data_IF_673673846959
#
_entry.id   IF_673673846959
#
_cell.length_a   1.000
_cell.length_b   1.000
_cell.length_c   1.000
_cell.angle_alpha   90.00
_cell.angle_beta   90.00
_cell.angle_gamma   90.00
#
_symmetry.space_group_name_H-M   'P 1'
#
loop_
_entity.id
_entity.type
_entity.pdbx_description
1 polymer ?
#
# COMPACT_ATOMS: atom_id res chain seq x y z
N UNK A 1 17.73 5.53 17.94
CA UNK A 1 16.24 5.33 18.30
C UNK A 1 16.14 5.72 16.66
N UNK A 2 15.57 4.17 16.26
CA UNK A 2 15.10 3.72 14.98
C UNK A 2 13.47 3.89 15.04
N UNK A 3 13.54 5.13 14.97
CA UNK A 3 11.47 5.49 14.66
C UNK A 3 10.96 5.08 13.79
N UNK A 4 10.56 3.81 13.75
CA UNK A 4 9.67 2.47 12.31
C UNK A 4 8.44 3.58 12.72
N UNK A 5 8.59 3.85 11.79
CA UNK A 5 7.45 4.55 11.13
C UNK A 5 5.63 4.35 11.05
N UNK A 6 5.28 4.75 12.36
CA UNK A 6 4.10 3.94 12.79
C UNK A 6 2.86 4.32 11.28
N UNK A 7 1.99 3.65 11.51
CA UNK A 7 1.34 3.33 10.01
C UNK A 7 0.52 4.49 10.13
N UNK A 8 -0.09 5.18 11.24
CA UNK A 8 -1.23 6.62 10.79
C UNK A 8 0.23 7.97 10.05
N UNK A 9 0.87 8.25 10.81
CA UNK A 9 2.01 9.08 9.48
C UNK A 9 2.48 8.47 8.52
N UNK A 10 2.73 6.88 8.05
CA UNK A 10 3.38 6.80 6.84
C UNK A 10 1.94 6.41 5.58
N UNK A 11 1.07 6.64 5.65
CA UNK A 11 -0.16 6.61 4.93
C UNK A 11 -0.12 7.74 4.34
N UNK A 12 0.04 9.12 4.94
CA UNK A 12 -0.02 10.41 4.24
C UNK A 12 1.12 10.56 3.38
N UNK A 13 2.49 9.84 4.00
CA UNK A 13 3.93 10.43 3.08
C UNK A 13 3.71 9.58 2.23
N UNK A 14 3.38 8.05 2.21
CA UNK A 14 3.00 7.37 0.95
C UNK A 14 2.50 7.46 -0.21
N UNK A 15 1.22 8.16 -0.01
CA UNK A 15 0.00 9.09 -0.83
C UNK A 15 0.72 10.46 -1.91
N UNK A 16 1.53 11.18 -0.55
CA UNK A 16 2.40 11.92 -1.43
C UNK A 16 3.52 11.88 -1.91
N UNK A 17 3.85 10.81 -2.12
CA UNK A 17 5.09 10.30 -2.62
C UNK A 17 4.62 9.95 -3.71
N UNK A 18 3.28 8.86 -3.72
CA UNK A 18 2.60 8.94 -5.00
C UNK A 18 2.30 10.00 -6.05
N UNK A 19 1.61 10.97 -5.54
CA UNK A 19 0.90 12.05 -6.03
C UNK A 19 1.97 12.76 -6.79
N UNK A 20 3.02 12.93 -6.23
CA UNK A 20 4.69 13.11 -6.82
C UNK A 20 5.58 12.33 -7.64
N UNK A 21 5.37 11.06 -8.22
CA UNK A 21 6.23 10.31 -9.09
C UNK A 21 5.01 9.38 -10.00
N UNK A 22 3.82 9.31 -9.54
CA UNK A 22 2.86 8.48 -10.18
C UNK A 22 1.49 9.00 -10.19
N UNK A 23 1.18 10.08 -11.75
CA UNK A 23 0.26 10.79 -12.14
C UNK A 23 -0.45 10.31 -12.91
N UNK A 24 -0.31 8.48 -12.54
CA UNK A 24 -1.54 7.88 -13.28
C UNK A 24 -2.02 6.94 -12.66
N UNK A 25 -2.09 6.87 -11.72
CA UNK A 25 -2.31 6.48 -9.96
C UNK A 25 -3.85 7.12 -9.42
N UNK A 26 -4.77 6.43 -9.33
CA UNK A 26 -5.79 7.26 -8.41
C UNK A 26 -5.63 7.12 -7.61
N UNK A 27 -5.56 8.36 -6.41
CA UNK A 27 -5.09 8.10 -5.02
C UNK A 27 -6.16 7.86 -3.96
N UNK A 28 -7.17 7.91 -4.53
CA UNK A 28 -8.61 7.22 -3.86
C UNK A 28 -8.39 6.00 -3.68
N UNK A 29 -7.63 4.90 -4.59
CA UNK A 29 -7.84 3.50 -4.85
C UNK A 29 -6.60 3.21 -4.31
N UNK A 30 -5.42 3.69 -4.38
CA UNK A 30 -4.65 3.76 -3.53
C UNK A 30 -4.19 3.63 -2.46
N UNK A 31 -5.07 4.93 -1.93
CA UNK A 31 -5.25 4.77 -0.55
C UNK A 31 -6.09 3.79 0.58
N UNK A 32 -7.18 3.59 -0.41
CA UNK A 32 -7.67 2.16 -0.49
C UNK A 32 -7.05 0.89 -0.30
N UNK A 33 -6.00 0.50 -1.01
CA UNK A 33 -5.58 -0.41 -1.21
C UNK A 33 -4.07 -0.58 -0.32
N UNK A 34 -3.72 0.44 0.18
CA UNK A 34 -2.94 0.48 1.64
C UNK A 34 -3.80 0.14 3.05
N UNK A 35 -5.11 0.42 2.90
CA UNK A 35 -5.84 0.06 4.24
C UNK A 35 -5.85 -0.80 3.96
N UNK A 36 -6.32 -1.97 3.12
CA UNK A 36 -6.41 -3.50 2.88
C UNK A 36 -5.51 -4.12 3.18
N UNK A 37 -4.27 -3.34 2.84
CA UNK A 37 -2.66 -4.14 2.79
C UNK A 37 -2.76 -3.54 4.72
N UNK A 38 -2.57 -2.72 5.20
CA UNK A 38 -2.18 -3.21 6.74
C UNK A 38 -3.38 -3.70 7.35
N UNK A 39 -4.46 -4.08 7.01
CA UNK A 39 -5.43 -4.98 7.56
C UNK A 39 -5.19 -6.11 7.68
N UNK A 40 -4.97 -6.41 6.13
CA UNK A 40 -4.46 -7.74 6.13
C UNK A 40 -3.39 -8.16 6.35
N UNK A 41 -2.12 -7.59 5.90
CA UNK A 41 -0.27 -7.83 6.25
C UNK A 41 -0.06 -6.93 7.58
N UNK A 42 -0.28 -6.11 7.45
CA UNK A 42 -0.26 -5.07 8.56
C UNK A 42 1.12 -4.83 8.02
N UNK A 43 1.75 -3.54 9.21
CA UNK A 43 2.74 -2.97 8.41
C UNK A 43 4.15 -3.71 9.26
N UNK A 44 5.07 -3.65 8.90
CA UNK A 44 6.14 -2.92 7.83
C UNK A 44 5.36 -3.57 6.25
N UNK A 45 5.02 -4.37 6.02
CA UNK A 45 4.96 -5.37 4.72
C UNK A 45 4.66 -4.09 3.74
N UNK A 46 3.44 -3.60 4.40
CA UNK A 46 2.50 -2.67 3.36
C UNK A 46 3.70 -1.75 2.97
N UNK A 47 4.65 -1.27 3.82
CA UNK A 47 5.41 0.07 3.30
C UNK A 47 6.17 -0.43 1.87
N UNK A 48 6.66 -1.91 2.73
CA UNK A 48 7.98 -2.06 1.45
C UNK A 48 7.17 -2.62 -0.13
N UNK A 49 5.87 -3.26 -0.18
CA UNK A 49 5.19 -3.61 -0.56
C UNK A 49 4.78 -2.21 -1.76
N UNK A 50 4.35 -1.12 -1.51
CA UNK A 50 3.44 0.47 -1.55
C UNK A 50 5.04 0.89 -2.35
N UNK A 51 5.73 0.70 -1.53
CA UNK A 51 6.82 1.75 -2.16
C UNK A 51 7.62 1.29 -3.62
N UNK A 52 7.63 -0.13 -3.37
CA UNK A 52 8.30 -1.26 -4.27
C UNK A 52 7.27 -0.83 -5.21
N UNK A 53 5.79 -1.32 -5.15
CA UNK A 53 4.79 -0.90 -6.61
C UNK A 53 4.99 0.49 -7.02
N UNK A 54 5.60 1.24 -6.33
CA UNK A 54 5.54 2.75 -6.90
C UNK A 54 7.43 3.24 -7.81
N UNK A 55 7.75 2.29 -7.10
CA UNK A 55 9.33 2.60 -7.64
C UNK A 55 9.14 1.73 -8.79
N UNK A 56 8.83 0.83 -9.12
CA UNK A 56 8.30 -0.20 -10.28
C UNK A 56 7.65 0.47 -11.41
N UNK A 57 6.43 1.44 -11.44
CA UNK A 57 6.04 1.19 -12.35
C UNK A 57 4.81 0.83 -12.23
N UNK A 58 4.74 0.26 -11.49
CA UNK A 58 2.98 -1.14 -11.17
C UNK A 58 1.87 -0.15 -10.83
N UNK A 59 0.68 -0.84 -10.85
CA UNK A 59 -0.68 -0.14 -10.77
C UNK A 59 -1.21 -1.06 -9.57
N UNK A 60 -2.04 -0.16 -8.73
CA UNK A 60 -2.62 -0.72 -7.40
C UNK A 60 -3.46 -1.88 -7.19
N UNK A 61 -3.48 -2.53 -8.37
CA UNK A 61 -4.27 -3.73 -8.76
C UNK A 61 -2.91 -4.56 -8.64
N UNK A 62 -1.66 -4.50 -8.67
CA UNK A 62 -0.45 -4.70 -8.32
C UNK A 62 -0.39 -5.67 -6.81
N UNK A 63 -0.65 -4.13 -6.37
CA UNK A 63 -0.42 -4.58 -4.68
C UNK A 63 -1.71 -5.49 -4.52
N UNK A 64 -3.10 -4.91 -4.88
CA UNK A 64 -4.32 -5.71 -4.27
C UNK A 64 -3.91 -7.40 -4.28
N UNK A 65 -3.44 -7.70 -5.91
CA UNK A 65 -3.04 -9.04 -5.99
C UNK A 65 -1.91 -9.34 -5.13
N UNK A 66 -1.02 -8.88 -4.66
CA UNK A 66 0.17 -9.07 -3.84
C UNK A 66 -0.44 -9.33 -1.79
N UNK A 67 -1.36 -8.47 -1.69
CA UNK A 67 -2.53 -8.79 -0.66
C UNK A 67 -2.83 -10.35 -0.36
N UNK A 68 -3.12 -10.56 -1.85
CA UNK A 68 -4.21 -12.14 -2.65
C UNK A 68 -5.80 -11.60 -1.51
N UNK A 69 -6.66 -12.90 -2.46
CA UNK A 69 -7.76 -13.06 -2.34
C UNK A 69 -8.64 -12.48 -0.80
N UNK A 70 -9.63 -12.03 -1.03
CA UNK A 70 -10.61 -12.10 0.51
C UNK A 70 -10.78 -13.58 0.59
N UNK A 71 -10.16 -13.75 1.68
CA UNK A 71 -10.33 -15.61 1.82
C UNK A 71 -12.12 -15.90 1.95
N UNK A 72 -12.56 -16.80 0.94
CA UNK A 72 -13.56 -17.06 1.10
C UNK A 72 -13.02 -18.30 2.11
N UNK A 73 -13.38 -18.05 3.62
CA UNK A 73 -13.37 -19.38 4.57
C UNK A 73 -14.31 -20.33 3.72
N UNK A 74 -13.75 -21.41 3.04
CA UNK A 74 -13.89 -22.83 2.83
C UNK A 74 -13.97 -23.26 4.19
N UNK A 75 -15.22 -23.32 4.74
CA UNK A 75 -15.51 -24.21 5.87
C UNK A 75 -16.71 -24.64 5.54
#
# INVERSE_FOLDING_TARGET
MTDDPTPMSAVPELLALAAKTRHDIDQRDLEGAISDAITRRGWPWTLAHTAGMLARGEQVRDLRNAIGPIGRKTR
#
